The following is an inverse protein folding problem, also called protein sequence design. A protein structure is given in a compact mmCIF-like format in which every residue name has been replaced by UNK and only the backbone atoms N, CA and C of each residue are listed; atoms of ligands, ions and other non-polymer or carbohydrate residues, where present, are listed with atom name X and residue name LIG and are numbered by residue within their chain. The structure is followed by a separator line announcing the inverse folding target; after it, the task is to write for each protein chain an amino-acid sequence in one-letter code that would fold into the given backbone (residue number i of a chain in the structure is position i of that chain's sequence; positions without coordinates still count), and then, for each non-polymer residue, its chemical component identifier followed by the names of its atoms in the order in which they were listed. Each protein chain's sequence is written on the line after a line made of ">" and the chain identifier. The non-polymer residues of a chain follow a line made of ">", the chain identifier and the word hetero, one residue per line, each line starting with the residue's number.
data_IF_853618550807
#
_entry.id   IF_853618550807
#
_cell.length_a   1.000
_cell.length_b   1.000
_cell.length_c   1.000
_cell.angle_alpha   90.00
_cell.angle_beta   90.00
_cell.angle_gamma   90.00
#
_symmetry.space_group_name_H-M   'P 1'
#
loop_
_entity.id
_entity.type
_entity.pdbx_description
1 polymer ?
#
# COMPACT_ATOMS: atom_id res chain seq x y z
N UNK A 1 30.15 14.11 10.28
CA UNK A 1 29.42 14.12 10.32
C UNK A 1 27.81 13.37 9.79
N UNK A 2 28.24 13.12 8.36
CA UNK A 2 27.10 13.74 7.41
C UNK A 2 26.31 12.31 6.58
N UNK A 3 25.27 11.51 7.21
CA UNK A 3 24.93 10.63 6.56
C UNK A 3 23.51 10.83 6.36
N UNK A 4 23.27 11.60 4.85
CA UNK A 4 21.92 11.91 4.23
C UNK A 4 21.24 10.64 3.25
N UNK A 5 20.52 9.53 4.18
CA UNK A 5 19.80 8.62 3.67
C UNK A 5 19.16 9.28 2.79
N UNK A 6 19.62 8.96 1.30
CA UNK A 6 18.22 9.52 -0.43
C UNK A 6 18.04 8.05 -0.37
N UNK A 7 17.20 8.00 0.52
CA UNK A 7 15.80 6.70 -0.01
C UNK A 7 15.15 7.54 -0.36
N UNK A 8 15.12 7.59 -2.13
CA UNK A 8 14.10 7.91 -3.02
C UNK A 8 14.16 6.79 -4.27
N UNK A 9 13.19 5.71 -4.35
CA UNK A 9 13.15 5.16 -5.25
C UNK A 9 12.90 3.38 -4.91
N UNK A 10 11.93 3.37 -4.13
CA UNK A 10 11.64 2.07 -3.76
C UNK A 10 10.28 1.11 -4.29
N UNK A 11 9.85 2.19 -5.60
CA UNK A 11 8.58 1.78 -6.53
C UNK A 11 8.83 1.29 -7.89
N UNK A 12 9.55 -0.10 -7.64
CA UNK A 12 9.50 -1.10 -8.70
C UNK A 12 9.58 -2.28 -9.03
N UNK A 13 9.60 -2.94 -7.47
CA UNK A 13 10.63 -4.27 -7.34
C UNK A 13 9.41 -5.17 -7.29
N UNK A 14 9.53 -5.18 -8.72
CA UNK A 14 8.64 -7.01 -9.09
C UNK A 14 9.45 -8.00 -8.83
N UNK A 15 10.36 -8.26 -8.33
CA UNK A 15 11.24 -9.47 -7.56
C UNK A 15 11.03 -9.51 -6.20
N UNK A 16 10.54 -10.81 -5.49
CA UNK A 16 10.78 -11.17 -4.75
C UNK A 16 11.98 -10.49 -3.38
N UNK A 17 11.87 -10.37 -2.08
CA UNK A 17 13.17 -10.24 -1.08
C UNK A 17 14.24 -11.03 -1.68
N UNK A 18 14.90 -10.66 -1.87
CA UNK A 18 16.18 -11.48 -1.61
C UNK A 18 16.81 -12.06 -0.19
N UNK A 19 17.18 -13.31 -0.30
CA UNK A 19 17.08 -13.95 0.91
C UNK A 19 18.76 -14.49 0.66
N UNK A 20 19.07 -14.20 1.80
CA UNK A 20 20.71 -14.57 2.62
C UNK A 20 21.15 -15.61 2.07
N UNK A 21 22.34 -15.78 1.06
CA UNK A 21 22.87 -17.37 0.81
C UNK A 21 22.16 -17.78 -1.08
N UNK A 22 21.56 -16.78 -1.61
CA UNK A 22 20.67 -16.91 -3.09
C UNK A 22 20.10 -18.12 -2.71
N UNK A 23 19.15 -18.42 -3.72
CA UNK A 23 18.09 -19.41 -4.09
C UNK A 23 18.90 -20.13 -4.54
N UNK A 24 19.62 -21.51 -4.45
CA UNK A 24 20.57 -22.43 -5.26
C UNK A 24 19.83 -23.59 -5.39
N UNK A 25 18.53 -24.35 -5.41
CA UNK A 25 17.63 -24.92 -5.41
C UNK A 25 16.96 -24.64 -6.82
N UNK A 26 16.85 -25.67 -7.67
CA UNK A 26 16.16 -25.87 -9.11
C UNK A 26 15.22 -26.58 -8.82
N UNK A 27 13.85 -26.12 -9.11
CA UNK A 27 12.74 -27.34 -9.13
C UNK A 27 12.05 -26.94 -11.03
N UNK A 28 12.38 -28.37 -11.63
CA UNK A 28 11.85 -28.30 -12.95
C UNK A 28 10.61 -29.11 -13.11
N UNK A 29 9.69 -28.59 -13.73
CA UNK A 29 8.54 -28.44 -13.70
C UNK A 29 8.44 -28.86 -15.52
N UNK A 30 8.01 -30.00 -16.11
CA UNK A 30 7.29 -30.63 -16.99
C UNK A 30 5.86 -30.63 -17.18
N UNK A 31 5.72 -29.84 -18.30
CA UNK A 31 3.76 -29.67 -18.69
C UNK A 31 3.15 -29.67 -20.07
N UNK A 32 2.56 -30.37 -20.65
CA UNK A 32 1.84 -30.12 -21.63
C UNK A 32 1.41 -28.86 -22.56
N UNK A 33 1.62 -28.99 -24.03
CA UNK A 33 1.57 -27.44 -24.28
C UNK A 33 0.44 -26.82 -23.90
N UNK A 34 -0.92 -27.47 -23.46
CA UNK A 34 -2.09 -26.69 -23.46
C UNK A 34 -1.85 -26.66 -21.69
N UNK A 35 -0.98 -27.51 -21.02
CA UNK A 35 -0.96 -26.39 -19.34
C UNK A 35 -0.38 -25.52 -19.53
N UNK A 36 1.16 -25.34 -20.44
CA UNK A 36 1.92 -24.25 -20.38
C UNK A 36 0.63 -22.86 -20.99
N UNK A 37 0.00 -22.94 -21.85
CA UNK A 37 -0.98 -22.00 -22.56
C UNK A 37 -1.61 -21.64 -21.12
N UNK A 38 -2.05 -22.73 -19.90
CA UNK A 38 -3.62 -22.48 -19.63
C UNK A 38 -2.70 -21.49 -18.29
N UNK A 39 -1.10 -21.98 -17.81
CA UNK A 39 -0.44 -21.43 -17.12
C UNK A 39 -0.19 -19.76 -17.21
N UNK A 40 0.21 -19.67 -18.64
CA UNK A 40 0.65 -18.53 -18.95
C UNK A 40 -0.36 -17.56 -18.90
N UNK A 41 -1.83 -17.97 -19.30
CA UNK A 41 -2.82 -17.27 -19.42
C UNK A 41 -2.94 -16.87 -18.09
N UNK A 42 -3.07 -17.75 -17.03
CA UNK A 42 -3.02 -17.47 -15.40
C UNK A 42 -2.20 -15.92 -14.91
N UNK A 43 -0.77 -16.56 -15.57
CA UNK A 43 0.08 -15.79 -14.63
C UNK A 43 -0.39 -13.92 -15.54
N UNK A 44 -0.39 -13.90 -16.47
CA UNK A 44 -0.47 -12.77 -17.24
C UNK A 44 -2.00 -12.06 -16.57
N UNK A 45 -3.00 -12.70 -16.44
CA UNK A 45 -4.06 -12.11 -15.26
C UNK A 45 -3.65 -11.83 -14.09
N UNK A 46 -3.00 -12.43 -13.85
CA UNK A 46 -1.77 -12.28 -12.35
C UNK A 46 -1.03 -11.63 -12.14
N UNK A 47 -0.48 -10.80 -13.35
CA UNK A 47 0.31 -9.98 -13.73
C UNK A 47 1.56 -10.49 -13.39
N UNK A 48 1.82 -11.76 -13.17
CA UNK A 48 3.41 -12.26 -12.31
C UNK A 48 3.81 -13.29 -13.89
N UNK A 49 4.89 -13.77 -13.53
CA UNK A 49 5.55 -14.88 -13.86
C UNK A 49 4.86 -16.34 -13.38
N UNK A 50 4.84 -17.17 -14.51
CA UNK A 50 4.23 -18.42 -14.36
C UNK A 50 5.11 -19.40 -12.91
N UNK A 51 6.27 -19.10 -12.58
CA UNK A 51 7.25 -19.58 -11.67
C UNK A 51 6.21 -18.99 -10.66
N UNK A 52 6.24 -17.86 -10.48
CA UNK A 52 5.78 -17.02 -9.30
C UNK A 52 4.61 -17.24 -9.26
N UNK A 53 3.66 -17.71 -10.21
CA UNK A 53 2.17 -18.14 -10.10
C UNK A 53 2.29 -19.68 -9.30
N UNK A 54 3.10 -20.67 -9.42
CA UNK A 54 2.85 -21.78 -9.22
C UNK A 54 3.55 -21.79 -7.77
N UNK A 55 5.05 -21.30 -7.41
CA UNK A 55 4.86 -21.11 -5.85
C UNK A 55 4.39 -20.25 -5.16
N UNK A 56 3.65 -19.50 -5.18
CA UNK A 56 2.82 -18.48 -4.94
C UNK A 56 1.26 -19.93 -4.07
N UNK A 57 0.89 -20.36 -5.03
CA UNK A 57 -0.25 -21.04 -5.12
C UNK A 57 0.16 -22.64 -4.16
N UNK A 58 1.20 -22.94 -4.41
CA UNK A 58 1.60 -24.34 -3.42
C UNK A 58 2.02 -24.41 -2.11
N UNK A 59 2.53 -22.95 -2.10
CA UNK A 59 3.51 -22.47 -0.57
C UNK A 59 2.29 -21.85 0.31
N UNK A 60 1.05 -21.39 0.07
CA UNK A 60 -0.18 -21.03 0.24
C UNK A 60 -1.17 -21.10 -0.25
N UNK A 61 -1.88 -22.29 -0.02
CA UNK A 61 -2.80 -22.77 -0.68
C UNK A 61 -4.20 -21.78 -0.11
N UNK A 62 -4.21 -21.74 1.43
CA UNK A 62 -5.49 -20.87 2.08
C UNK A 62 -5.54 -18.85 1.64
N UNK A 63 -3.90 -19.28 1.27
CA UNK A 63 -4.26 -17.27 0.81
C UNK A 63 -4.75 -16.86 -0.39
N UNK A 64 -5.56 -15.89 -0.71
CA UNK A 64 -6.71 -15.67 -2.03
C UNK A 64 -5.92 -15.88 -3.00
N UNK A 65 -6.07 -16.02 -4.00
CA UNK A 65 -5.78 -16.70 -5.40
C UNK A 65 -4.76 -15.60 -6.33
N UNK A 66 -4.76 -14.36 -5.62
CA UNK A 66 -4.64 -13.24 -6.61
C UNK A 66 -3.11 -12.55 -6.52
N UNK A 67 -2.63 -12.05 -7.28
CA UNK A 67 -1.34 -11.30 -8.05
C UNK A 67 -1.96 -10.16 -8.31
N UNK A 68 -2.83 -10.05 -8.96
CA UNK A 68 -3.96 -9.34 -8.89
C UNK A 68 -4.23 -8.50 -7.79
N UNK A 69 -3.81 -8.81 -6.72
CA UNK A 69 -4.18 -8.37 -5.28
C UNK A 69 -2.69 -7.45 -4.90
N UNK A 70 -1.83 -7.71 -5.73
CA UNK A 70 -0.26 -7.11 -5.70
C UNK A 70 -0.53 -5.51 -6.21
N UNK A 71 -0.97 -5.89 -7.37
CA UNK A 71 -1.25 -4.25 -8.47
C UNK A 71 -2.37 -3.53 -7.41
N UNK A 72 -3.22 -4.56 -7.60
CA UNK A 72 -4.33 -3.97 -6.71
C UNK A 72 -3.98 -3.24 -5.26
N UNK A 73 -3.61 -3.95 -4.10
CA UNK A 73 -2.52 -3.32 -3.12
C UNK A 73 -1.78 -2.41 -3.13
N UNK A 74 -0.65 -1.98 -3.96
CA UNK A 74 0.18 -1.20 -4.41
C UNK A 74 -0.53 0.16 -4.98
N UNK A 75 -1.54 0.16 -5.51
CA UNK A 75 -2.54 1.07 -6.34
C UNK A 75 -3.67 1.75 -5.36
N UNK A 76 -4.04 0.85 -4.24
CA UNK A 76 -4.96 1.37 -2.87
C UNK A 76 -4.08 1.39 -1.82
N UNK A 77 -2.54 1.59 -1.66
CA UNK A 77 -1.26 1.83 -1.32
C UNK A 77 -1.02 3.23 -1.05
N UNK A 78 -1.14 3.47 -2.54
CA UNK A 78 -0.73 4.87 -3.33
C UNK A 78 -1.49 6.00 -2.74
N UNK A 79 -3.28 5.42 -3.30
CA UNK A 79 -4.19 6.15 -2.80
C UNK A 79 -4.20 6.45 -0.90
N UNK A 80 -4.27 5.41 -0.83
CA UNK A 80 -4.23 6.06 0.98
C UNK A 80 -3.17 6.68 1.44
N UNK A 81 -2.05 6.53 0.39
CA UNK A 81 -0.69 7.68 0.75
C UNK A 81 -0.69 8.86 0.78
N UNK A 82 -1.72 9.05 -0.71
CA UNK A 82 -2.00 10.39 -1.22
C UNK A 82 -3.12 11.43 0.00
N UNK A 83 -4.11 10.71 0.21
CA UNK A 83 -4.69 10.73 1.49
C UNK A 83 -3.95 11.15 2.72
N UNK A 84 -3.60 10.32 2.96
CA UNK A 84 -2.15 10.81 4.24
C UNK A 84 -1.78 12.00 3.93
N UNK A 85 -1.26 12.36 3.19
CA UNK A 85 -0.26 13.31 2.72
C UNK A 85 -0.98 14.11 2.52
N UNK A 86 -2.82 14.41 2.43
CA UNK A 86 -3.57 15.48 2.14
C UNK A 86 -3.86 16.31 4.03
N UNK A 87 -3.97 14.91 4.76
CA UNK A 87 -4.10 14.93 5.78
C UNK A 87 -2.79 15.93 6.48
N UNK A 88 -1.82 15.47 6.50
CA UNK A 88 -0.35 15.66 6.94
C UNK A 88 0.02 17.60 6.82
N UNK A 89 -1.04 18.13 5.32
CA UNK A 89 -0.92 19.01 4.79
C UNK A 89 -1.99 19.90 5.92
N UNK A 90 -3.17 19.57 5.60
CA UNK A 90 -4.63 19.86 6.43
C UNK A 90 -4.25 20.23 7.75
N UNK A 91 -3.63 19.05 8.76
CA UNK A 91 -3.07 19.40 9.97
C UNK A 91 -1.42 20.55 10.35
N UNK A 92 -0.93 20.44 9.22
CA UNK A 92 -0.06 21.81 9.15
C UNK A 92 -0.72 23.36 8.78
N UNK A 93 -1.92 23.43 7.67
CA UNK A 93 -2.70 24.41 7.96
C UNK A 93 -3.20 24.61 9.17
N UNK A 94 -4.04 23.74 10.12
CA UNK A 94 -4.90 23.77 11.12
C UNK A 94 -3.71 24.48 12.51
N UNK A 95 -2.30 23.95 12.47
CA UNK A 95 -1.61 24.47 13.55
C UNK A 95 -1.07 25.57 13.10
N UNK A 96 -1.07 26.22 12.23
CA UNK A 96 -0.74 27.61 11.59
C UNK A 96 -1.71 28.85 12.17
N UNK A 97 -3.40 28.57 11.36
CA UNK A 97 -4.05 28.79 12.12
C UNK A 97 -4.49 28.99 13.71
N UNK A 98 -4.64 27.83 14.35
CA UNK A 98 -3.79 27.93 15.45
C UNK A 98 -2.92 28.85 16.21
N UNK A 99 -2.38 29.07 15.48
CA UNK A 99 -0.77 30.08 16.05
C UNK A 99 -0.97 31.53 15.77
N UNK A 100 -1.65 31.71 14.18
CA UNK A 100 -2.75 32.85 13.86
C UNK A 100 -3.59 33.12 15.11
N UNK A 101 -4.83 32.58 15.16
CA UNK A 101 -5.13 32.90 16.55
C UNK A 101 -4.93 33.08 17.29
N UNK A 102 -4.09 32.35 18.33
CA UNK A 102 -3.19 32.72 19.64
C UNK A 102 -2.48 33.85 19.76
N UNK A 103 -2.27 34.37 18.62
CA UNK A 103 -1.78 35.61 18.14
C UNK A 103 -2.33 37.00 18.26
N UNK A 104 -3.76 36.46 17.61
CA UNK A 104 -4.49 37.45 17.62
C UNK A 104 -5.57 37.58 18.38
N UNK A 105 -6.21 36.54 19.21
CA UNK A 105 -7.02 36.75 20.09
C UNK A 105 -8.19 36.05 19.57
N UNK A 106 -7.82 36.17 18.15
CA UNK A 106 -9.55 35.42 17.18
C UNK A 106 -9.49 34.32 16.76
N UNK A 107 -10.44 33.52 17.13
CA UNK A 107 -10.44 32.15 15.73
C UNK A 107 -11.26 32.52 14.61
N UNK A 108 -10.27 32.28 13.45
CA UNK A 108 -11.53 31.80 12.44
C UNK A 108 -12.65 31.59 12.57
N UNK A 109 -13.54 31.68 11.78
CA UNK A 109 -15.36 31.64 12.02
C UNK A 109 -15.28 29.97 11.40
N UNK A 110 -14.29 29.28 9.85
CA UNK A 110 -14.23 28.18 9.90
C UNK A 110 -13.41 27.37 10.22
N UNK A 111 -12.71 27.45 11.42
CA UNK A 111 -11.77 26.79 11.84
C UNK A 111 -12.26 25.14 12.24
N UNK A 112 -13.74 25.39 12.75
CA UNK A 112 -14.71 24.51 13.25
C UNK A 112 -14.86 23.28 12.19
N UNK A 113 -15.31 23.85 11.17
CA UNK A 113 -15.74 23.07 10.23
C UNK A 113 -14.28 22.59 9.37
N UNK A 114 -12.90 23.44 9.20
CA UNK A 114 -11.85 22.65 8.78
C UNK A 114 -11.32 21.56 10.36
N UNK A 115 -11.48 21.40 11.03
CA UNK A 115 -11.25 20.39 12.14
C UNK A 115 -12.05 19.41 11.90
N UNK A 116 -13.24 19.39 11.44
CA UNK A 116 -14.39 18.37 11.11
C UNK A 116 -13.93 17.85 9.95
N UNK A 117 -13.52 18.30 8.76
CA UNK A 117 -13.36 17.82 7.42
C UNK A 117 -11.85 16.90 7.90
N UNK A 118 -10.51 17.35 8.44
CA UNK A 118 -9.82 16.68 8.52
C UNK A 118 -10.23 15.37 9.90
N UNK A 119 -10.95 15.57 10.60
CA UNK A 119 -11.29 14.26 10.98
C UNK A 119 -11.80 13.33 10.11
N UNK A 120 -13.22 13.74 9.19
CA UNK A 120 -13.51 12.96 8.33
C UNK A 120 -12.46 12.04 7.20
N UNK A 121 -11.64 12.67 7.25
CA UNK A 121 -10.85 12.27 6.14
C UNK A 121 -9.87 11.36 6.60
N UNK A 122 -9.53 11.57 8.09
CA UNK A 122 -8.87 10.67 9.04
C UNK A 122 -9.31 9.21 8.87
N UNK A 123 -10.75 9.27 9.16
CA UNK A 123 -11.53 8.31 8.76
C UNK A 123 -11.61 7.49 8.04
N UNK A 124 -11.55 8.52 6.80
CA UNK A 124 -11.92 7.65 5.72
C UNK A 124 -10.52 6.89 5.32
N UNK A 125 -9.35 7.56 5.59
CA UNK A 125 -7.90 6.63 5.35
C UNK A 125 -7.86 5.41 5.98
N UNK A 126 -7.71 5.41 7.57
CA UNK A 126 -8.19 4.23 8.52
C UNK A 126 -9.12 3.11 7.90
N UNK A 127 -10.03 3.91 7.58
CA UNK A 127 -11.05 2.48 6.91
C UNK A 127 -10.92 2.11 5.62
N UNK A 128 -10.46 2.94 4.74
CA UNK A 128 -9.67 2.10 3.10
C UNK A 128 -8.50 1.20 3.75
N UNK A 129 -7.70 1.72 4.67
CA UNK A 129 -6.91 0.59 5.40
C UNK A 129 -6.95 -0.05 5.66
N UNK A 130 -8.36 -0.39 6.38
CA UNK A 130 -8.84 -2.00 7.39
C UNK A 130 -9.71 -2.98 6.11
N UNK A 131 -10.17 -2.06 4.89
CA UNK A 131 -10.75 -2.85 3.83
C UNK A 131 -9.63 -3.31 3.46
N UNK A 132 -8.37 -2.58 2.99
CA UNK A 132 -7.32 -3.51 2.21
C UNK A 132 -6.21 -4.97 2.65
N UNK A 133 -6.27 -4.13 3.90
CA UNK A 133 -5.12 -5.20 4.66
C UNK A 133 -6.23 -6.49 5.71
N UNK A 134 -7.54 -6.19 5.79
CA UNK A 134 -8.44 -6.73 6.33
C UNK A 134 -8.25 -6.98 8.01
N UNK A 135 -7.57 -5.60 8.17
CA UNK A 135 -7.46 -5.69 9.22
C UNK A 135 -8.87 -4.70 10.31
N UNK A 136 -9.67 -4.91 11.24
CA UNK A 136 -10.63 -3.90 12.23
C UNK A 136 -9.89 -2.86 13.36
N UNK A 137 -9.80 -1.78 12.72
CA UNK A 137 -9.16 -0.73 13.78
C UNK A 137 -10.07 -0.71 14.75
N UNK A 138 -9.85 -0.55 16.34
CA UNK A 138 -10.85 -0.32 17.52
C UNK A 138 -11.59 1.16 17.40
N UNK A 139 -12.99 1.31 17.37
CA UNK A 139 -13.65 2.57 17.65
C UNK A 139 -12.99 3.33 18.33
N UNK A 140 -12.72 4.57 17.67
CA UNK A 140 -12.44 6.15 18.23
C UNK A 140 -13.24 6.03 19.23
#
# INVERSE_FOLDING_TARGET
>A
MDEQFSSTHASRRRRRNNVEGARQRRIVVKVTADEEDALRARADRAGVSVQRLMVARALRPDAPSTVADHTEKVRLWSEATEVRNLLGALSVNMNQIARHANTEREVPVDFAAAVAATRDASHRVRDAFGNIFNVKFPSA
#
